data_IF_245185502037
#
_entry.id   IF_245185502037
#
_cell.length_a   1.000
_cell.length_b   1.000
_cell.length_c   1.000
_cell.angle_alpha   90.00
_cell.angle_beta   90.00
_cell.angle_gamma   90.00
#
_symmetry.space_group_name_H-M   'P 1'
#
loop_
_entity.id
_entity.type
_entity.pdbx_description
1 polymer ?
#
# COMPACT_ATOMS: atom_id res chain seq x y z
N UNK A 1 28.00 -19.95 7.27
CA UNK A 1 28.13 -18.91 6.39
C UNK A 1 27.78 -19.04 4.79
N UNK A 2 26.79 -17.90 4.62
CA UNK A 2 26.61 -17.32 3.67
C UNK A 2 24.68 -17.05 3.25
N UNK A 3 24.54 -15.89 4.54
CA UNK A 3 23.50 -14.87 4.46
C UNK A 3 23.91 -13.80 3.55
N UNK A 4 24.44 -13.78 2.51
CA UNK A 4 24.19 -12.99 1.03
C UNK A 4 23.08 -13.30 -0.35
N UNK A 5 21.98 -12.45 -0.22
CA UNK A 5 21.19 -12.55 -1.51
C UNK A 5 19.54 -12.31 -1.13
N UNK A 6 19.59 -11.88 0.00
CA UNK A 6 17.86 -10.68 0.73
C UNK A 6 17.48 -9.98 0.75
N UNK A 7 18.08 -8.78 -0.03
CA UNK A 7 18.01 -7.42 0.29
C UNK A 7 18.43 -6.67 -0.75
N UNK A 8 18.41 -7.16 -1.93
CA UNK A 8 18.30 -5.89 -2.99
C UNK A 8 17.51 -6.38 -4.45
N UNK A 9 16.34 -6.18 -4.64
CA UNK A 9 16.06 -5.72 -6.09
C UNK A 9 14.69 -5.54 -5.64
N UNK A 10 14.71 -4.40 -5.06
CA UNK A 10 13.08 -3.24 -5.66
C UNK A 10 13.16 -3.23 -7.34
N UNK A 11 11.74 -3.11 -7.04
CA UNK A 11 11.61 -2.59 -8.53
C UNK A 11 11.88 -1.16 -9.41
N UNK A 12 11.07 -1.16 -10.27
CA UNK A 12 10.99 0.46 -10.63
C UNK A 12 10.71 1.95 -9.70
N UNK A 13 11.45 3.04 -9.91
CA UNK A 13 10.85 3.88 -8.77
C UNK A 13 9.48 4.35 -9.37
N UNK A 14 8.34 4.20 -8.38
CA UNK A 14 7.37 4.77 -8.73
C UNK A 14 7.01 6.21 -8.87
N UNK A 15 7.12 6.68 -7.87
CA UNK A 15 7.09 8.11 -7.48
C UNK A 15 8.32 8.72 -6.36
N UNK A 16 8.32 9.76 -6.66
CA UNK A 16 9.20 10.66 -5.66
C UNK A 16 8.23 11.67 -5.48
N UNK A 17 8.40 12.09 -3.57
CA UNK A 17 7.80 13.47 -3.34
C UNK A 17 8.18 13.60 -2.11
N UNK A 18 7.35 14.88 -1.56
CA UNK A 18 8.05 15.06 -0.16
C UNK A 18 7.47 14.89 1.07
N UNK A 19 7.58 14.78 2.01
CA UNK A 19 6.96 13.95 3.40
C UNK A 19 6.09 15.59 3.91
N UNK A 20 6.13 16.21 3.69
CA UNK A 20 5.13 17.89 3.47
C UNK A 20 4.14 18.55 3.35
N UNK A 21 3.90 17.63 1.53
CA UNK A 21 3.07 17.79 0.81
C UNK A 21 1.97 17.33 1.44
N UNK A 22 1.67 15.82 2.03
CA UNK A 22 0.31 15.36 2.96
C UNK A 22 0.34 15.48 4.28
N UNK A 23 -0.91 14.94 4.72
CA UNK A 23 -0.71 14.56 6.34
C UNK A 23 -0.66 13.32 6.05
N UNK A 24 0.70 12.81 7.19
CA UNK A 24 1.17 11.48 7.84
C UNK A 24 -0.29 11.28 8.85
N UNK A 25 -1.21 10.55 8.60
CA UNK A 25 -1.55 9.34 9.64
C UNK A 25 -0.56 8.44 10.39
N UNK A 26 -1.22 8.19 11.74
CA UNK A 26 -0.28 7.75 13.00
C UNK A 26 -1.20 7.58 14.19
N UNK A 27 -0.31 6.47 15.07
CA UNK A 27 -0.74 6.22 16.11
C UNK A 27 0.39 6.94 17.20
N UNK A 28 -0.63 7.48 18.17
CA UNK A 28 0.70 8.09 19.47
C UNK A 28 1.44 9.17 19.02
N UNK A 29 1.40 9.91 18.18
CA UNK A 29 2.19 10.49 17.56
C UNK A 29 3.40 10.19 16.44
N UNK A 30 3.45 8.49 16.27
CA UNK A 30 4.16 8.39 15.44
C UNK A 30 3.68 8.19 14.09
N UNK A 31 4.29 8.45 12.83
CA UNK A 31 3.41 8.21 11.53
C UNK A 31 3.57 6.94 10.85
N UNK A 32 2.54 6.80 10.22
CA UNK A 32 3.00 5.35 9.69
C UNK A 32 3.78 4.84 8.58
N UNK A 33 4.15 6.16 7.93
CA UNK A 33 5.80 6.03 6.98
C UNK A 33 6.72 6.27 7.95
N UNK A 34 7.31 6.33 8.66
CA UNK A 34 8.68 6.03 9.58
C UNK A 34 8.51 4.55 10.30
N UNK A 35 7.21 4.00 10.45
CA UNK A 35 7.74 2.72 10.74
C UNK A 35 7.06 1.88 9.55
N UNK A 36 7.60 2.27 8.37
CA UNK A 36 6.73 1.70 7.10
C UNK A 36 8.00 0.22 6.96
N UNK A 37 9.18 0.21 7.09
CA UNK A 37 10.08 -1.11 7.10
C UNK A 37 9.55 -1.96 8.00
N UNK A 38 9.59 -1.94 9.41
CA UNK A 38 8.55 -2.31 10.57
C UNK A 38 7.26 -3.30 9.95
N UNK A 39 6.58 -2.37 9.75
CA UNK A 39 5.15 -2.95 9.05
C UNK A 39 4.79 -3.84 7.87
N UNK A 40 6.08 -3.29 6.82
CA UNK A 40 6.19 -4.31 5.47
C UNK A 40 7.18 -5.55 6.07
N UNK A 41 8.40 -5.77 6.86
CA UNK A 41 8.90 -6.96 7.75
C UNK A 41 7.42 -7.78 8.39
N UNK A 42 6.94 -7.06 9.38
CA UNK A 42 5.73 -7.58 9.82
C UNK A 42 4.82 -8.51 8.83
N UNK A 43 4.42 -7.67 7.90
CA UNK A 43 3.37 -8.32 7.12
C UNK A 43 4.05 -9.26 5.96
N UNK A 44 5.29 -9.22 5.73
CA UNK A 44 6.55 -10.54 4.76
C UNK A 44 6.08 -11.59 5.88
N UNK A 45 6.10 -11.80 7.17
CA UNK A 45 6.17 -12.82 7.71
C UNK A 45 4.53 -13.40 8.00
N UNK A 46 3.46 -12.45 8.15
CA UNK A 46 2.06 -12.96 8.32
C UNK A 46 1.32 -13.18 7.08
N UNK A 47 1.74 -12.84 6.14
CA UNK A 47 1.06 -12.85 4.80
C UNK A 47 1.79 -12.04 3.90
N UNK A 48 2.53 -12.83 3.35
CA UNK A 48 3.57 -12.74 2.42
C UNK A 48 3.09 -11.88 1.23
N UNK A 49 1.86 -11.91 0.62
CA UNK A 49 0.92 -11.93 -0.13
C UNK A 49 0.20 -10.51 -0.13
N UNK A 50 0.40 -9.86 1.19
CA UNK A 50 0.22 -8.15 0.90
C UNK A 50 1.27 -7.12 0.90
N UNK A 51 2.28 -7.97 1.08
CA UNK A 51 3.19 -6.85 1.28
C UNK A 51 3.23 -6.52 -0.80
N UNK A 52 3.00 -7.34 -1.49
CA UNK A 52 3.44 -6.41 -2.65
C UNK A 52 2.42 -5.79 -3.46
N UNK A 53 1.48 -4.88 -2.28
CA UNK A 53 0.56 -3.73 -2.96
C UNK A 53 0.94 -2.46 -2.08
N UNK A 54 2.29 -2.78 -1.38
CA UNK A 54 3.34 -1.65 -0.46
C UNK A 54 4.64 -1.20 -1.36
N UNK A 55 4.48 -0.22 -2.10
CA UNK A 55 5.75 0.31 -2.72
C UNK A 55 6.61 0.78 -1.66
N UNK A 56 7.79 0.65 -1.65
CA UNK A 56 9.18 0.76 -0.40
C UNK A 56 9.52 1.64 -0.39
N UNK A 57 9.63 2.51 1.05
CA UNK A 57 9.67 4.22 0.90
C UNK A 57 11.17 3.83 1.23
N UNK A 58 11.71 5.03 0.67
CA UNK A 58 13.40 5.13 0.78
C UNK A 58 13.48 6.62 1.19
N UNK A 59 13.60 7.10 2.44
CA UNK A 59 13.92 8.52 2.54
C UNK A 59 15.38 8.63 2.42
N UNK A 60 15.27 10.12 1.94
CA UNK A 60 16.77 10.83 2.17
C UNK A 60 17.21 10.97 3.46
N UNK A 61 18.18 11.35 3.52
CA UNK A 61 18.97 11.70 4.83
C UNK A 61 17.95 12.44 5.46
N UNK A 62 17.54 13.92 5.00
CA UNK A 62 16.60 14.42 6.06
C UNK A 62 15.30 13.85 6.37
N UNK A 63 15.25 12.99 5.86
CA UNK A 63 13.83 12.54 5.81
C UNK A 63 12.71 13.29 4.98
N UNK A 64 12.62 14.22 4.48
CA UNK A 64 12.18 15.48 3.59
C UNK A 64 11.61 14.93 2.50
N UNK A 65 12.28 13.93 1.59
CA UNK A 65 12.06 13.37 0.36
C UNK A 65 11.66 11.88 0.54
N UNK A 66 10.64 11.26 -0.06
CA UNK A 66 10.51 10.02 -0.15
C UNK A 66 10.47 9.51 -1.49
N UNK A 67 11.30 8.39 -1.76
CA UNK A 67 11.30 7.68 -3.46
C UNK A 67 10.38 6.58 -2.73
N UNK A 68 9.67 5.98 -3.35
CA UNK A 68 8.71 4.87 -3.61
C UNK A 68 8.87 3.97 -4.93
N UNK A 69 9.62 2.62 -4.19
CA UNK A 69 9.75 1.90 -5.15
C UNK A 69 9.26 0.19 -5.42
N UNK A 70 8.62 -0.12 -6.04
CA UNK A 70 7.54 -1.23 -6.20
C UNK A 70 8.48 -2.50 -5.70
N UNK A 71 7.66 -3.12 -5.01
CA UNK A 71 8.09 -4.67 -4.59
C UNK A 71 8.35 -5.50 -5.65
N UNK A 72 7.71 -5.49 -6.88
CA UNK A 72 8.28 -6.33 -7.45
C UNK A 72 8.64 -5.57 -9.24
N UNK A 73 9.43 -6.66 -10.22
CA UNK A 73 10.00 -6.19 -11.21
C UNK A 73 8.74 -6.21 -12.27
N UNK A 74 8.46 -5.37 -12.97
CA UNK A 74 7.71 -4.95 -13.95
C UNK A 74 7.54 -3.82 -15.02
N UNK A 75 6.42 -3.84 -15.36
CA UNK A 75 6.68 -2.48 -16.44
C UNK A 75 5.50 -1.50 -15.77
N UNK A 76 5.58 -0.43 -15.68
CA UNK A 76 4.84 0.15 -14.52
C UNK A 76 3.52 1.23 -15.36
N UNK A 77 2.51 1.09 -15.02
CA UNK A 77 1.27 1.73 -15.70
C UNK A 77 0.64 2.78 -14.47
N UNK A 78 0.50 3.78 -14.64
CA UNK A 78 0.16 4.57 -14.04
C UNK A 78 -1.58 4.44 -13.93
N UNK A 79 -2.57 4.60 -12.67
CA UNK A 79 -3.67 4.54 -12.31
C UNK A 79 -4.92 5.07 -13.90
N UNK A 80 -4.04 6.08 -13.94
CA UNK A 80 -4.66 7.20 -14.85
C UNK A 80 -4.41 6.68 -16.60
N UNK A 81 -3.40 5.85 -16.37
CA UNK A 81 -2.92 5.21 -17.82
C UNK A 81 -3.77 4.08 -18.01
N UNK A 82 -4.32 3.22 -17.06
CA UNK A 82 -4.80 2.22 -17.29
C UNK A 82 -6.48 1.78 -17.61
N UNK A 83 -6.67 0.78 -18.34
CA UNK A 83 -8.09 1.02 -19.30
C UNK A 83 -8.61 0.76 -17.78
N UNK A 84 -10.57 0.74 -17.92
CA UNK A 84 -11.25 0.24 -16.98
C UNK A 84 -11.32 -0.81 -16.52
N UNK A 85 -11.19 -1.83 -17.46
CA UNK A 85 -11.13 -3.32 -17.03
C UNK A 85 -10.09 -3.52 -16.38
N UNK A 86 -8.93 -2.77 -16.54
CA UNK A 86 -7.57 -3.43 -15.70
C UNK A 86 -8.05 -2.52 -14.05
N UNK A 87 -8.68 -1.41 -14.18
CA UNK A 87 -9.04 -1.16 -13.01
C UNK A 87 -9.66 -1.68 -12.34
N UNK A 88 -11.06 -2.03 -12.71
CA UNK A 88 -11.81 -3.01 -11.88
C UNK A 88 -11.41 -4.18 -11.65
N UNK A 89 -10.59 -4.86 -12.11
CA UNK A 89 -10.23 -6.35 -11.40
C UNK A 89 -8.99 -5.49 -10.67
N UNK A 90 -8.14 -4.64 -10.76
CA UNK A 90 -7.17 -3.48 -9.70
C UNK A 90 -8.18 -3.19 -8.12
N UNK A 91 -9.26 -2.88 -8.31
CA UNK A 91 -10.23 -2.48 -7.39
C UNK A 91 -11.03 -3.47 -6.84
N UNK A 92 -10.51 -4.84 -7.17
CA UNK A 92 -11.34 -5.90 -6.46
C UNK A 92 -9.99 -6.13 -5.63
N UNK A 93 -8.67 -6.51 -5.99
CA UNK A 93 -7.34 -6.87 -5.69
C UNK A 93 -6.88 -5.79 -4.12
N UNK A 94 -7.61 -4.61 -4.58
CA UNK A 94 -7.47 -3.71 -3.48
C UNK A 94 -8.11 -3.94 -2.57
N UNK A 95 -9.50 -3.99 -2.42
CA UNK A 95 -10.55 -4.18 -1.68
C UNK A 95 -10.38 -5.23 -0.49
N UNK A 96 -9.93 -6.77 -1.54
CA UNK A 96 -9.47 -7.41 -0.44
C UNK A 96 -8.50 -7.27 0.26
N UNK A 97 -7.25 -6.47 -0.12
CA UNK A 97 -5.75 -5.86 0.59
C UNK A 97 -6.50 -5.26 1.58
N UNK A 98 -7.31 -4.01 1.30
CA UNK A 98 -7.88 -3.54 2.51
C UNK A 98 -8.90 -4.01 3.62
N UNK A 99 -9.49 -4.99 3.32
CA UNK A 99 -10.06 -6.00 4.30
C UNK A 99 -9.63 -6.95 4.93
N UNK A 100 -8.11 -7.64 4.72
CA UNK A 100 -7.26 -8.30 5.11
C UNK A 100 -6.44 -7.30 5.99
N UNK A 101 -6.10 -6.47 5.82
CA UNK A 101 -5.02 -5.43 6.65
C UNK A 101 -6.15 -5.36 7.85
N UNK A 102 -7.53 -4.36 7.21
CA UNK A 102 -8.22 -4.18 8.70
C UNK A 102 -8.49 -5.65 9.45
N UNK A 103 -8.91 -6.54 9.40
CA UNK A 103 -9.16 -8.21 9.79
C UNK A 103 -7.84 -8.49 10.66
N UNK A 104 -6.44 -8.38 9.92
CA UNK A 104 -5.22 -8.44 10.44
C UNK A 104 -5.11 -7.13 12.42
N UNK A 105 -5.63 -5.81 11.88
CA UNK A 105 -5.63 -4.95 12.36
C UNK A 105 -6.12 -5.36 14.05
N UNK A 106 -7.58 -5.64 13.50
CA UNK A 106 -8.57 -5.96 14.55
C UNK A 106 -8.07 -6.88 15.56
N UNK A 107 -7.68 -7.84 14.86
CA UNK A 107 -6.96 -9.06 15.61
C UNK A 107 -5.71 -8.64 16.84
N UNK A 108 -5.14 -8.13 16.08
CA UNK A 108 -3.54 -7.58 16.91
C UNK A 108 -4.46 -6.61 17.82
N UNK A 109 -5.45 -5.94 17.57
CA UNK A 109 -5.89 -4.95 18.88
C UNK A 109 -6.52 -5.54 20.10
N UNK A 110 -7.42 -6.90 19.44
CA UNK A 110 -7.99 -7.59 20.40
C UNK A 110 -7.05 -8.19 21.42
N UNK A 111 -6.11 -9.03 20.50
CA UNK A 111 -5.30 -9.52 21.16
C UNK A 111 -4.30 -8.97 22.34
N UNK A 112 -3.70 -8.11 22.07
CA UNK A 112 -3.21 -6.85 22.83
C UNK A 112 -3.94 -6.05 24.25
N UNK A 113 -5.42 -6.06 24.06
CA UNK A 113 -6.04 -6.00 24.68
C UNK A 113 -6.64 -6.54 25.87
N UNK A 114 -6.18 -8.19 25.69
CA UNK A 114 -6.40 -9.31 26.19
C UNK A 114 -5.21 -9.73 27.08
N UNK A 115 -3.93 -9.32 26.72
CA UNK A 115 -3.00 -9.49 27.10
C UNK A 115 -2.47 -8.30 28.34
N UNK A 116 -3.19 -7.23 27.86
CA UNK A 116 -2.05 -5.93 28.24
C UNK A 116 -1.10 -5.32 27.53
N UNK A 117 -0.97 -5.95 26.26
CA UNK A 117 -0.07 -5.56 25.64
C UNK A 117 -0.27 -4.43 24.59
N UNK A 118 0.13 -2.79 25.02
CA UNK A 118 -0.18 -1.86 24.56
C UNK A 118 1.18 -1.51 23.25
N UNK A 119 2.22 -2.16 23.18
CA UNK A 119 2.76 -1.96 21.96
C UNK A 119 2.05 -2.86 20.94
N UNK A 120 1.35 -3.68 21.15
CA UNK A 120 0.68 -4.56 20.22
C UNK A 120 -0.36 -3.86 19.74
N UNK A 121 -1.65 -3.49 20.69
CA UNK A 121 -2.60 -2.68 20.40
C UNK A 121 -1.76 -1.00 19.62
N UNK A 122 -0.97 -0.99 19.64
CA UNK A 122 -0.27 0.51 18.79
C UNK A 122 0.11 -0.23 17.74
N UNK A 123 0.46 -1.42 17.34
CA UNK A 123 1.64 -1.73 16.30
C UNK A 123 0.08 -2.34 15.47
N UNK A 124 -1.01 -2.69 15.91
CA UNK A 124 -1.92 -2.91 15.42
C UNK A 124 -2.96 -1.91 15.01
N UNK A 125 -3.20 -1.06 15.81
CA UNK A 125 -3.87 0.65 15.06
C UNK A 125 -2.64 1.00 14.12
N UNK A 126 -1.45 0.83 14.02
CA UNK A 126 -0.41 1.89 12.78
C UNK A 126 -1.14 0.89 11.86
N UNK A 127 -0.97 -1.10 11.68
CA UNK A 127 -1.17 -1.42 10.75
C UNK A 127 -2.90 -1.01 10.05
N UNK A 128 -3.79 -1.16 10.56
CA UNK A 128 -5.42 -0.09 10.23
C UNK A 128 -4.68 1.04 9.19
N UNK A 129 -4.03 1.92 9.42
CA UNK A 129 -3.73 2.96 9.04
C UNK A 129 -2.97 2.95 7.42
N UNK A 130 -2.38 1.70 7.06
CA UNK A 130 -1.52 1.30 6.54
C UNK A 130 -2.34 1.86 4.68
N UNK A 131 -3.27 0.95 4.84
CA UNK A 131 -3.83 1.10 3.47
C UNK A 131 -5.00 2.75 2.83
N UNK A 132 -4.35 3.75 3.75
CA UNK A 132 -4.73 5.48 3.29
C UNK A 132 -3.67 5.72 2.22
N UNK A 133 -3.73 6.14 1.46
CA UNK A 133 -3.50 7.17 0.35
C UNK A 133 -4.35 8.57 -0.07
N UNK A 134 -3.34 9.34 -0.95
CA UNK A 134 -3.93 10.62 -0.88
C UNK A 134 -5.32 10.37 -1.93
N UNK A 135 -5.02 9.88 -3.23
CA UNK A 135 -5.43 9.79 -4.10
C UNK A 135 -5.55 8.71 -5.13
N UNK A 136 -6.26 8.64 -6.29
CA UNK A 136 -6.24 7.33 -7.09
C UNK A 136 -4.24 7.30 -7.81
N UNK A 137 -4.18 8.50 -8.14
CA UNK A 137 -2.97 9.07 -8.54
C UNK A 137 -1.41 8.39 -8.16
N UNK A 138 -1.63 7.99 -6.48
CA UNK A 138 -0.93 7.42 -6.27
C UNK A 138 -0.88 5.74 -5.99
N UNK A 139 -1.93 5.36 -6.55
CA UNK A 139 -1.86 3.57 -7.52
C UNK A 139 -1.16 3.18 -8.60
N UNK A 140 -0.35 2.77 -8.71
CA UNK A 140 0.25 1.85 -9.95
C UNK A 140 -0.17 0.56 -10.13
N UNK A 141 -0.06 0.42 -11.65
CA UNK A 141 -0.04 -1.07 -11.60
C UNK A 141 0.88 -1.61 -12.42
N UNK A 142 1.19 -2.92 -11.79
CA UNK A 142 2.68 -3.23 -12.64
C UNK A 142 2.17 -4.62 -13.11
N UNK A 143 2.54 -4.53 -14.45
CA UNK A 143 2.76 -5.47 -15.16
C UNK A 143 3.73 -6.75 -14.95
N UNK A 144 3.59 -7.53 -14.19
CA UNK A 144 4.41 -8.43 -13.84
C UNK A 144 4.62 -9.81 -14.21
N UNK A 145 5.55 -11.00 -14.48
CA UNK A 145 5.53 -12.59 -14.56
C UNK A 145 5.55 -12.98 -13.36
N UNK A 146 5.18 -14.46 -13.13
CA UNK A 146 5.55 -15.23 -12.57
C UNK A 146 5.35 -16.77 -12.86
N UNK A 147 6.21 -17.71 -12.30
CA UNK A 147 6.22 -18.77 -12.47
C UNK A 147 5.27 -19.90 -11.50
N UNK A 148 4.05 -20.66 -11.84
CA UNK A 148 3.40 -20.94 -11.81
C UNK A 148 3.55 -22.27 -11.30
N UNK A 149 2.80 -23.20 -10.33
CA UNK A 149 3.21 -24.59 -9.66
C UNK A 149 3.64 -25.56 -10.91
N UNK A 150 3.02 -25.40 -11.52
CA UNK A 150 3.65 -26.42 -13.00
C UNK A 150 4.76 -25.65 -13.77
N UNK A 151 5.17 -24.44 -13.59
CA UNK A 151 6.30 -24.10 -14.21
C UNK A 151 5.85 -23.20 -15.26
N UNK A 152 5.08 -22.67 -15.48
CA UNK A 152 4.56 -22.12 -16.71
C UNK A 152 4.74 -20.93 -16.00
N UNK A 153 5.11 -19.93 -17.37
CA UNK A 153 5.02 -18.62 -17.06
C UNK A 153 4.08 -17.67 -17.26
N UNK A 154 3.40 -16.67 -16.14
CA UNK A 154 1.74 -16.46 -16.45
C UNK A 154 2.01 -14.69 -15.92
N UNK A 155 1.47 -14.05 -16.92
CA UNK A 155 1.23 -12.81 -16.44
C UNK A 155 0.58 -12.36 -15.79
N UNK A 156 0.51 -11.17 -15.12
CA UNK A 156 -0.48 -10.86 -14.17
C UNK A 156 -0.16 -8.85 -13.83
N UNK A 157 -0.95 -8.43 -13.60
CA UNK A 157 -1.36 -7.14 -12.83
C UNK A 157 -1.02 -7.19 -11.20
N UNK A 158 0.01 -6.14 -10.72
CA UNK A 158 -0.06 -5.89 -9.42
C UNK A 158 -0.51 -4.50 -9.24
N UNK A 159 -1.57 -4.24 -8.27
CA UNK A 159 -1.78 -2.85 -7.79
C UNK A 159 -0.70 -2.49 -6.75
N UNK A 160 -0.16 -1.36 -6.57
CA UNK A 160 0.71 -1.24 -5.73
C UNK A 160 0.53 0.44 -5.50
N UNK A 161 0.27 0.68 -4.33
CA UNK A 161 0.21 1.85 -3.46
C UNK A 161 1.50 2.87 -3.15
N UNK A 162 1.34 4.18 -3.73
CA UNK A 162 2.46 4.80 -2.97
C UNK A 162 2.19 5.91 -2.05
N UNK A 163 2.84 6.43 -1.58
CA UNK A 163 2.37 7.37 -0.10
C UNK A 163 1.06 6.89 0.52
N UNK A 164 1.08 5.84 0.64
CA UNK A 164 0.54 4.66 2.17
C UNK A 164 0.63 5.12 3.25
N UNK A 165 0.05 5.29 3.96
CA UNK A 165 -0.10 5.92 5.69
C UNK A 165 0.31 7.70 5.29
N UNK A 166 -0.74 8.29 4.09
CA UNK A 166 -0.46 9.71 3.74
C UNK A 166 -2.60 9.92 3.58
N UNK A 167 -2.77 11.13 3.83
CA UNK A 167 -4.16 11.61 3.35
C UNK A 167 -4.17 12.75 2.63
N UNK A 168 -5.02 13.25 1.80
CA UNK A 168 -4.92 14.55 1.66
C UNK A 168 -5.10 15.80 2.13
N UNK A 169 -6.64 15.77 3.26
CA UNK A 169 -6.76 15.93 3.82
C UNK A 169 -6.48 16.08 5.67
N UNK A 170 -7.06 16.74 6.59
CA UNK A 170 -7.35 16.30 7.85
C UNK A 170 -8.41 15.60 8.21
N UNK A 171 -9.33 16.28 7.23
CA UNK A 171 -11.08 15.26 7.07
C UNK A 171 -11.00 13.98 6.62
N UNK A 172 -9.62 13.34 5.98
CA UNK A 172 -9.80 12.24 5.18
C UNK A 172 -9.15 10.98 6.09
N UNK A 173 -8.48 11.98 7.36
CA UNK A 173 -8.10 10.98 8.41
C UNK A 173 -9.09 9.57 8.79
N UNK A 174 -10.63 9.85 8.78
CA UNK A 174 -11.33 8.73 9.60
C UNK A 174 -12.06 8.54 8.11
N UNK A 175 -11.64 8.84 6.80
CA UNK A 175 -12.48 7.99 5.79
C UNK A 175 -12.42 6.60 5.25
N UNK A 176 -13.06 5.80 5.17
CA UNK A 176 -13.12 4.66 4.11
C UNK A 176 -11.77 4.57 3.39
N UNK A 177 -10.55 4.11 3.81
CA UNK A 177 -9.22 3.88 3.25
C UNK A 177 -9.41 3.29 1.57
N UNK A 178 -8.93 4.21 0.42
CA UNK A 178 -9.03 4.05 -0.82
C UNK A 178 -10.54 4.47 -1.38
N UNK A 179 -10.93 5.08 -0.62
CA UNK A 179 -12.56 5.71 -1.03
C UNK A 179 -12.96 5.81 -2.21
N UNK A 180 -11.85 6.66 -3.06
CA UNK A 180 -11.72 7.39 -4.32
C UNK A 180 -11.82 6.15 -5.21
N UNK A 181 -11.61 5.26 -5.10
CA UNK A 181 -11.65 4.02 -5.77
C UNK A 181 -13.27 3.44 -6.41
N UNK A 182 -14.22 4.10 -5.50
CA UNK A 182 -15.23 3.99 -6.28
C UNK A 182 -15.58 4.56 -7.27
N UNK A 183 -16.35 3.77 -8.75
CA UNK A 183 -16.40 4.23 -9.59
C UNK A 183 -17.44 5.39 -9.69
N UNK A 184 -16.67 6.57 -9.93
CA UNK A 184 -17.59 8.16 -10.71
C UNK A 184 -18.40 7.57 -11.08
N UNK A 185 -19.70 7.63 -10.87
CA UNK A 185 -20.97 7.43 -12.09
C UNK A 185 -20.49 8.20 -12.88
N UNK A 186 -20.47 8.00 -14.09
CA UNK A 186 -20.23 8.29 -15.35
C UNK A 186 -21.27 9.37 -15.83
N UNK A 187 -21.10 11.05 -15.30
CA UNK A 187 -22.11 11.56 -15.78
C UNK A 187 -22.82 11.20 -17.24
N UNK A 188 -23.96 11.23 -17.08
CA UNK A 188 -24.65 11.20 -18.75
C UNK A 188 -24.23 12.30 -19.67
N UNK A 189 -23.54 12.08 -20.62
CA UNK A 189 -23.43 12.99 -21.31
C UNK A 189 -24.41 13.77 -21.90
N UNK A 190 -24.43 15.16 -22.01
CA UNK A 190 -25.63 16.07 -22.40
C UNK A 190 -26.14 15.32 -23.81
N UNK A 191 -27.35 15.33 -23.77
CA UNK A 191 -27.75 14.51 -25.41
C UNK A 191 -27.54 15.87 -26.06
N UNK A 192 -27.66 15.86 -27.70
CA UNK A 192 -27.52 17.28 -28.62
C UNK A 192 -28.89 17.78 -28.39
#
# INVERSE_FOLDING_TARGET
>A
MNCKGMFSMHGALLRTGKSDEFIAVGETGQPVYKAALQLIAALTRKSPSLVDFLAVPKSNEQGSVIDWYSPIQGDVVPWSSATEAERDVARTQLNHFKTAIAEMSASLVQAGSKGGQSDQIIFGKLLGLVPHAPADSYVYLVEATRTNAEGAVERYSQPILTFWGFVQNEGDRHRDPLYFLTPRAATPAPSP
#
